data_IF_901146672385
#
_entry.id   IF_901146672385
#
_cell.length_a   1.000
_cell.length_b   1.000
_cell.length_c   1.000
_cell.angle_alpha   90.00
_cell.angle_beta   90.00
_cell.angle_gamma   90.00
#
_symmetry.space_group_name_H-M   'P 1'
#
loop_
_entity.id
_entity.type
_entity.pdbx_description
1 polymer ?
#
# COMPACT_ATOMS: atom_id res chain seq x y z
N UNK A 1 -8.92 -10.93 9.55
CA UNK A 1 -7.36 -10.14 9.04
C UNK A 1 -7.43 -10.47 7.60
N UNK A 2 -7.30 -9.96 6.52
CA UNK A 2 -6.76 -10.05 5.81
C UNK A 2 -5.45 -9.85 4.69
N UNK A 3 -4.78 -10.63 3.90
CA UNK A 3 -3.24 -9.94 3.34
C UNK A 3 -3.30 -10.84 2.14
N UNK A 4 -2.48 -9.64 1.59
CA UNK A 4 -1.87 -9.97 -0.05
C UNK A 4 -0.88 -9.80 -0.55
N UNK A 5 -0.38 -10.01 -1.43
CA UNK A 5 1.15 -9.61 -2.13
C UNK A 5 0.51 -8.77 -3.43
N UNK A 6 1.18 -7.83 -3.63
CA UNK A 6 1.62 -6.70 -4.67
C UNK A 6 2.40 -6.42 -5.21
N UNK A 7 2.67 -6.15 -6.63
CA UNK A 7 3.66 -5.99 -7.14
C UNK A 7 3.49 -4.23 -7.59
N UNK A 8 4.84 -3.83 -7.40
CA UNK A 8 4.98 -2.16 -7.74
C UNK A 8 4.90 -2.35 -9.37
N UNK A 9 4.24 -1.72 -9.98
CA UNK A 9 3.91 -1.80 -11.40
C UNK A 9 4.34 -0.08 -12.00
N UNK A 10 4.13 0.77 -11.24
CA UNK A 10 4.44 2.18 -11.93
C UNK A 10 5.82 2.32 -11.90
N UNK A 11 6.65 3.66 -12.56
CA UNK A 11 7.74 3.67 -12.79
C UNK A 11 9.13 4.27 -12.25
N UNK A 12 8.61 5.01 -11.06
CA UNK A 12 8.83 5.62 -9.70
C UNK A 12 8.53 4.76 -8.86
N UNK A 13 8.01 3.76 -8.65
CA UNK A 13 7.87 3.08 -7.63
C UNK A 13 7.03 3.51 -6.29
N UNK A 14 6.94 3.32 -5.14
CA UNK A 14 6.48 4.61 -4.08
C UNK A 14 7.46 5.35 -3.87
N UNK A 15 7.27 6.39 -4.96
CA UNK A 15 7.54 7.95 -4.38
C UNK A 15 6.46 8.63 -3.84
N UNK A 16 7.11 9.79 -3.65
CA UNK A 16 6.10 10.97 -2.43
C UNK A 16 4.53 10.99 -2.85
N UNK A 17 3.87 11.03 -3.84
CA UNK A 17 2.59 11.05 -4.69
C UNK A 17 2.34 9.48 -4.65
N UNK A 18 2.68 8.62 -4.89
CA UNK A 18 2.33 7.22 -4.68
C UNK A 18 1.97 7.11 -3.17
N UNK A 19 2.77 7.63 -2.54
CA UNK A 19 2.73 7.00 -1.20
C UNK A 19 1.62 7.59 -0.32
N UNK A 20 0.96 9.08 -1.10
CA UNK A 20 0.12 10.03 -0.48
C UNK A 20 -0.74 9.46 -1.22
N UNK A 21 -1.40 8.75 -1.99
CA UNK A 21 -2.63 8.32 -2.56
C UNK A 21 -2.84 6.81 -1.59
N UNK A 22 -1.66 5.97 -1.50
CA UNK A 22 -2.00 5.12 -0.57
C UNK A 22 -2.68 5.50 0.58
N UNK A 23 -1.82 6.00 1.54
CA UNK A 23 -2.33 6.70 2.62
C UNK A 23 -3.65 7.13 2.52
N UNK A 24 -3.87 8.00 1.63
CA UNK A 24 -5.45 8.66 1.58
C UNK A 24 -6.26 7.26 1.54
N UNK A 25 -5.84 6.36 0.52
CA UNK A 25 -6.99 5.78 0.51
C UNK A 25 -7.35 4.58 1.95
N UNK A 26 -6.12 4.33 2.21
CA UNK A 26 -6.03 3.27 3.68
C UNK A 26 -6.52 4.13 4.74
N UNK A 27 -6.73 5.17 4.54
CA UNK A 27 -7.32 6.06 5.89
C UNK A 27 -8.98 6.18 5.71
N UNK A 28 -9.42 5.70 4.31
CA UNK A 28 -10.73 5.42 4.66
C UNK A 28 -11.55 4.49 5.14
N UNK A 29 -10.79 3.66 5.90
CA UNK A 29 -10.89 2.53 6.30
C UNK A 29 -10.96 2.68 7.69
N UNK A 30 -11.46 1.63 8.79
CA UNK A 30 -11.39 1.49 9.96
C UNK A 30 -10.37 0.40 10.25
N UNK A 31 -10.22 -0.71 9.42
CA UNK A 31 -9.26 -1.39 9.84
C UNK A 31 -7.24 -0.87 10.14
N UNK A 32 -6.79 -1.56 10.77
CA UNK A 32 -5.39 -1.20 11.03
C UNK A 32 -4.59 -1.78 9.34
N UNK A 33 -4.13 -1.16 8.86
CA UNK A 33 -3.13 -1.68 8.03
C UNK A 33 -1.80 -1.50 7.94
N UNK A 34 -1.46 -2.79 7.72
CA UNK A 34 0.28 -2.88 7.68
C UNK A 34 0.82 -3.15 5.92
N UNK A 35 1.85 -2.51 5.97
CA UNK A 35 2.70 -2.19 4.15
C UNK A 35 4.11 -3.26 4.78
N UNK A 36 4.26 -4.25 3.93
CA UNK A 36 6.25 -4.52 4.68
C UNK A 36 6.41 -4.69 3.25
N UNK A 37 7.74 -5.00 3.27
CA UNK A 37 8.85 -5.12 2.39
C UNK A 37 9.99 -6.30 3.01
N UNK A 38 10.26 -6.93 2.29
CA UNK A 38 11.58 -8.11 2.77
C UNK A 38 10.81 -7.90 4.68
N UNK A 39 11.69 -7.36 5.39
CA UNK A 39 11.88 -7.40 7.18
C UNK A 39 11.28 -6.46 7.53
N UNK A 40 11.10 -5.25 6.63
CA UNK A 40 10.76 -3.99 7.19
C UNK A 40 8.95 -4.53 7.34
N UNK A 41 8.24 -3.91 7.95
CA UNK A 41 6.45 -3.87 8.61
C UNK A 41 6.75 -1.96 8.76
N UNK A 42 5.91 -1.32 8.00
CA UNK A 42 5.42 -0.06 8.30
C UNK A 42 3.71 0.50 8.58
N UNK A 43 3.34 0.87 9.00
CA UNK A 43 1.72 1.57 9.06
C UNK A 43 1.65 2.08 7.98
N UNK A 44 0.31 1.18 7.50
CA UNK A 44 -0.10 1.58 6.43
C UNK A 44 -0.68 3.21 6.09
N UNK A 45 -0.91 3.87 7.24
CA UNK A 45 -1.55 5.00 6.88
C UNK A 45 -0.95 5.92 7.58
N UNK A 46 0.81 6.03 6.95
CA UNK A 46 1.78 6.80 7.57
C UNK A 46 2.91 7.15 6.56
N UNK A 47 2.43 8.47 5.41
CA UNK A 47 2.97 8.43 4.36
C UNK A 47 4.37 8.19 4.95
N UNK A 48 5.24 8.56 5.62
CA UNK A 48 6.67 8.10 6.39
C UNK A 48 7.09 7.06 6.52
N UNK A 49 6.35 6.05 6.70
CA UNK A 49 6.44 4.64 6.91
C UNK A 49 6.18 4.09 5.70
N UNK A 50 5.32 4.67 4.90
CA UNK A 50 5.01 3.90 3.22
C UNK A 50 6.57 4.19 2.54
N UNK A 51 7.19 5.26 3.12
CA UNK A 51 8.25 5.91 1.85
C UNK A 51 9.22 4.89 2.51
N UNK A 52 9.21 4.85 3.76
CA UNK A 52 10.56 3.81 4.37
C UNK A 52 10.85 2.46 3.69
N UNK A 53 9.63 2.32 2.95
CA UNK A 53 10.05 0.96 1.88
C UNK A 53 10.62 1.01 0.91
N UNK A 54 10.75 2.21 0.41
CA UNK A 54 11.74 2.34 -0.54
C UNK A 54 11.22 1.14 -1.68
N UNK A 55 10.33 1.18 -2.27
CA UNK A 55 9.66 -0.05 -3.23
C UNK A 55 9.69 0.16 -4.35
N UNK A 56 10.69 0.40 -5.29
CA UNK A 56 11.03 0.77 -6.66
C UNK A 56 10.03 -0.71 -7.48
N UNK A 57 10.25 0.03 -8.39
CA UNK A 57 8.97 -1.15 -9.80
C UNK A 57 9.64 -2.36 -9.92
N UNK A 58 8.68 -3.83 -9.76
CA UNK A 58 9.26 -4.82 -9.61
C UNK A 58 9.01 -5.13 -8.15
N UNK A 59 9.09 -4.47 -7.05
CA UNK A 59 9.26 -4.83 -5.46
C UNK A 59 7.73 -5.38 -5.07
N UNK A 60 7.88 -6.33 -4.60
CA UNK A 60 6.91 -7.17 -3.67
C UNK A 60 6.68 -6.88 -2.85
N UNK A 61 5.49 -6.17 -2.22
CA UNK A 61 5.21 -5.71 -1.38
C UNK A 61 3.46 -6.69 -0.88
N UNK A 62 3.79 -6.54 0.80
CA UNK A 62 2.63 -7.54 1.83
C UNK A 62 1.61 -6.73 2.25
N UNK A 63 0.56 -6.49 2.13
CA UNK A 63 -0.38 -5.42 2.65
C UNK A 63 -1.39 -6.83 3.47
N UNK A 64 -1.70 -5.98 4.79
CA UNK A 64 -2.55 -7.02 5.61
C UNK A 64 -3.08 -5.43 6.44
N UNK A 65 -4.43 -6.24 6.34
CA UNK A 65 -5.73 -5.53 7.05
C UNK A 65 -6.33 -6.13 8.18
N UNK A 66 -6.54 -5.36 9.63
CA UNK A 66 -7.38 -6.04 10.68
C UNK A 66 -8.24 -5.08 10.70
N UNK A 67 -9.77 -5.50 10.39
CA UNK A 67 -10.83 -4.47 11.13
C UNK A 67 -11.90 -5.11 10.72
N UNK A 68 -12.80 -4.21 10.84
CA UNK A 68 -14.46 -4.53 10.42
C UNK A 68 -14.38 -5.03 8.94
N UNK A 69 -13.93 -4.08 8.01
CA UNK A 69 -13.76 -3.79 6.84
C UNK A 69 -12.38 -4.11 6.18
N UNK A 70 -11.88 -4.84 6.87
CA UNK A 70 -10.41 -5.26 6.22
C UNK A 70 -10.09 -5.78 4.63
N UNK A 71 -11.29 -6.62 4.39
CA UNK A 71 -11.48 -7.44 3.03
C UNK A 71 -11.53 -5.89 2.27
N UNK A 72 -12.56 -4.98 2.28
CA UNK A 72 -13.27 -3.70 1.40
C UNK A 72 -11.49 -3.03 1.50
N UNK A 73 -10.83 -2.79 2.43
CA UNK A 73 -9.75 -1.95 2.50
C UNK A 73 -8.34 -2.71 1.57
N UNK A 74 -8.26 -4.09 1.64
CA UNK A 74 -7.22 -4.82 1.29
C UNK A 74 -7.70 -4.51 -0.75
N UNK A 75 -9.02 -4.85 -0.68
CA UNK A 75 -9.67 -4.45 -2.51
C UNK A 75 -9.30 -3.26 -2.74
N UNK A 76 -9.47 -2.38 -1.83
CA UNK A 76 -9.33 -0.60 -2.45
C UNK A 76 -7.72 -0.37 -2.53
N UNK A 77 -6.76 -0.83 -1.87
CA UNK A 77 -5.70 -0.75 -1.55
C UNK A 77 -4.98 -1.63 -3.13
N UNK A 78 -5.23 -2.81 -3.43
CA UNK A 78 -5.12 -3.87 -4.25
C UNK A 78 -5.22 -2.85 -5.75
N UNK A 79 -6.87 -2.19 -6.04
CA UNK A 79 -6.77 -1.78 -7.10
C UNK A 79 -5.79 -0.68 -7.56
N UNK A 80 -5.98 0.14 -6.35
CA UNK A 80 -4.95 1.44 -6.08
C UNK A 80 -3.09 1.02 -6.55
N UNK A 81 -2.97 -0.14 -6.96
CA UNK A 81 -1.39 -0.23 -6.83
C UNK A 81 -1.59 -1.06 -7.96
N UNK A 82 -2.45 -2.15 -8.55
CA UNK A 82 -2.71 -2.34 -9.61
C UNK A 82 -2.89 -1.57 -10.73
N UNK A 83 -3.28 -0.50 -10.45
CA UNK A 83 -3.80 0.22 -11.49
C UNK A 83 -3.14 1.57 -11.58
N UNK A 84 -1.37 1.06 -11.28
CA UNK A 84 -0.11 2.51 -11.11
C UNK A 84 -0.16 3.37 -10.43
N UNK A 85 -1.48 3.30 -9.16
CA UNK A 85 -1.95 4.44 -8.32
C UNK A 85 -2.65 5.54 -8.95
N UNK A 86 -3.58 4.71 -10.28
CA UNK A 86 -4.13 6.05 -11.27
C UNK A 86 -3.17 6.57 -12.04
N UNK A 87 -2.18 5.98 -12.73
CA UNK A 87 -1.90 6.35 -13.71
C UNK A 87 -0.42 7.30 -13.37
N UNK A 88 0.06 7.37 -12.16
CA UNK A 88 1.32 7.53 -12.09
C UNK A 88 2.38 6.98 -12.43
N UNK A 89 3.46 7.85 -12.94
CA UNK A 89 5.04 7.06 -13.06
C UNK A 89 5.49 6.21 -12.07
#
# INVERSE_FOLDING_TARGET
MAETQLVIRNQLGLHARACALFVKTAAQYRSQVYVSRDDLEVNGKSIMGVMMLAAEEGSIIKVRTEGDDDQAALEALRELVDGRFGGEP
#
